data_IF_792567740284
#
_entry.id   IF_792567740284
#
_cell.length_a   1.000
_cell.length_b   1.000
_cell.length_c   1.000
_cell.angle_alpha   90.00
_cell.angle_beta   90.00
_cell.angle_gamma   90.00
#
_symmetry.space_group_name_H-M   'P 1'
#
loop_
_entity.id
_entity.type
_entity.pdbx_description
1 polymer ?
#
# COMPACT_ATOMS: atom_id res chain seq x y z
N UNK A 1 61.34 37.52 21.71
CA UNK A 1 60.59 35.80 21.76
C UNK A 1 58.75 36.10 21.49
N UNK A 2 58.32 35.21 20.48
CA UNK A 2 56.96 34.25 20.01
C UNK A 2 55.97 35.22 21.21
N UNK A 3 54.64 34.97 20.61
CA UNK A 3 54.43 34.41 19.32
C UNK A 3 52.86 35.73 19.42
N UNK A 4 52.55 36.06 17.85
CA UNK A 4 51.21 35.46 17.65
C UNK A 4 49.56 36.10 17.94
N UNK A 5 48.99 36.64 17.63
CA UNK A 5 47.99 36.68 16.74
C UNK A 5 46.52 36.24 17.49
N UNK A 6 45.44 36.81 17.03
CA UNK A 6 44.23 36.80 16.82
C UNK A 6 42.98 37.78 16.98
N UNK A 7 42.91 38.08 15.51
CA UNK A 7 41.87 38.84 15.22
C UNK A 7 40.48 38.89 15.10
N UNK A 8 39.72 39.05 16.08
CA UNK A 8 37.90 39.17 15.08
C UNK A 8 37.03 40.25 15.81
N UNK A 9 36.94 40.69 14.29
CA UNK A 9 35.85 42.13 14.38
C UNK A 9 35.03 41.96 13.96
N UNK A 10 33.59 42.69 14.14
CA UNK A 10 32.27 42.73 13.63
C UNK A 10 31.94 43.19 12.89
N UNK A 11 30.19 42.06 12.60
CA UNK A 11 29.15 43.35 11.85
C UNK A 11 29.19 42.36 10.76
N UNK A 12 27.73 42.37 9.95
CA UNK A 12 26.77 43.34 9.81
C UNK A 12 25.13 42.84 9.52
N UNK A 13 24.15 43.15 10.11
CA UNK A 13 22.88 43.01 10.00
C UNK A 13 22.37 43.35 8.54
N UNK A 14 21.59 42.68 7.55
CA UNK A 14 20.54 43.27 6.90
C UNK A 14 19.42 42.81 7.31
N UNK A 15 18.46 43.49 6.44
CA UNK A 15 16.61 43.02 6.56
C UNK A 15 16.33 42.72 5.66
N UNK A 16 15.32 41.66 6.65
CA UNK A 16 13.98 40.94 5.69
C UNK A 16 12.98 42.48 5.59
N UNK A 17 12.73 42.16 4.00
CA UNK A 17 11.52 42.89 3.57
C UNK A 17 10.21 42.11 3.12
N UNK A 18 8.90 42.20 3.52
CA UNK A 18 7.74 41.86 3.13
C UNK A 18 6.65 43.09 2.60
N UNK A 19 5.87 43.43 1.97
CA UNK A 19 4.52 43.01 2.43
C UNK A 19 3.58 42.17 1.61
N UNK A 20 3.01 41.58 2.61
CA UNK A 20 0.69 41.58 3.04
C UNK A 20 0.88 41.31 1.00
N UNK A 21 -0.62 40.32 1.39
CA UNK A 21 -1.65 40.91 1.77
C UNK A 21 -2.84 39.77 1.37
N UNK A 22 -3.74 39.69 3.01
CA UNK A 22 -4.94 38.61 2.72
C UNK A 22 -5.29 37.42 2.44
N UNK A 23 -6.24 37.13 2.83
CA UNK A 23 -6.94 36.69 4.19
C UNK A 23 -7.91 35.22 3.92
N UNK A 24 -7.26 34.17 5.21
CA UNK A 24 -8.64 33.70 6.21
C UNK A 24 -8.25 32.65 6.91
N UNK A 25 -7.68 32.88 8.42
CA UNK A 25 -8.28 31.87 8.87
C UNK A 25 -8.26 32.35 10.54
N UNK A 26 -9.44 32.45 11.10
CA UNK A 26 -9.46 32.47 12.62
C UNK A 26 -8.64 31.80 13.34
N UNK A 27 -8.00 32.67 13.96
CA UNK A 27 -7.43 32.47 15.49
C UNK A 27 -8.13 31.42 16.95
N UNK A 28 -6.86 30.72 16.60
CA UNK A 28 -7.05 29.88 18.14
C UNK A 28 -6.05 29.08 18.46
N UNK A 29 -5.05 28.98 19.03
CA UNK A 29 -4.49 28.53 20.43
C UNK A 29 -3.55 27.23 20.60
N UNK A 30 -2.33 27.50 20.79
CA UNK A 30 -1.42 26.67 21.50
C UNK A 30 -1.90 25.17 22.06
N UNK A 31 -1.55 24.04 21.60
CA UNK A 31 -1.27 22.56 22.40
C UNK A 31 -0.83 21.88 21.26
N UNK A 32 0.36 21.17 21.18
CA UNK A 32 0.43 19.88 20.90
C UNK A 32 -0.35 18.60 20.54
N UNK A 33 0.05 17.79 18.99
CA UNK A 33 -0.53 16.74 19.04
C UNK A 33 -0.66 16.52 16.97
N UNK A 34 -0.12 15.41 17.04
CA UNK A 34 -0.18 14.94 15.77
C UNK A 34 -0.07 15.87 14.26
N UNK A 35 1.27 15.34 13.66
CA UNK A 35 1.80 15.51 12.58
C UNK A 35 1.41 14.55 11.85
N UNK A 36 -0.49 13.97 11.79
CA UNK A 36 -1.34 13.39 11.13
C UNK A 36 -1.01 14.17 9.60
N UNK A 37 0.25 14.18 8.79
CA UNK A 37 -0.08 14.91 7.68
C UNK A 37 -0.24 13.46 6.96
N UNK A 38 -1.64 13.84 7.04
CA UNK A 38 -2.59 12.99 5.69
C UNK A 38 -2.04 13.34 4.53
N UNK A 39 -0.79 12.81 4.45
CA UNK A 39 -0.62 12.22 3.03
C UNK A 39 -1.43 12.22 1.95
N UNK A 40 -2.16 12.80 1.43
CA UNK A 40 -3.15 13.11 0.22
C UNK A 40 -1.99 11.93 -0.51
N UNK A 41 -2.65 10.54 -0.67
CA UNK A 41 -1.92 9.64 -1.63
C UNK A 41 -2.07 9.56 -2.74
N UNK A 42 -1.57 10.59 -3.67
CA UNK A 42 -1.74 10.61 -4.98
C UNK A 42 -1.72 9.22 -5.55
N UNK A 43 -2.48 8.82 -6.62
CA UNK A 43 -2.87 7.75 -6.93
C UNK A 43 -1.34 7.37 -8.09
N UNK A 44 -0.81 6.50 -8.04
CA UNK A 44 0.55 6.64 -9.04
C UNK A 44 0.41 5.23 -8.97
N UNK A 45 0.98 4.01 -9.78
CA UNK A 45 1.62 3.12 -10.32
C UNK A 45 1.72 1.95 -9.33
N UNK A 46 3.13 3.10 -8.58
CA UNK A 46 3.68 2.57 -7.29
C UNK A 46 3.00 2.65 -6.32
N UNK A 47 2.26 3.34 -5.89
CA UNK A 47 1.24 3.23 -4.89
C UNK A 47 -0.16 2.69 -4.85
N UNK A 48 -0.55 2.55 -5.67
CA UNK A 48 -1.60 1.45 -5.96
C UNK A 48 -1.15 0.13 -6.07
N UNK A 49 0.26 -0.13 -6.49
CA UNK A 49 0.98 -1.64 -6.79
C UNK A 49 1.19 -1.64 -4.83
N UNK A 50 1.49 -0.94 -4.31
CA UNK A 50 2.22 -1.27 -2.69
C UNK A 50 0.63 -1.73 -1.69
N UNK A 51 -0.76 -1.18 -2.60
CA UNK A 51 -1.96 -1.04 -1.48
C UNK A 51 -2.16 -2.59 -2.16
N UNK A 52 -2.17 -2.69 -3.09
CA UNK A 52 -1.92 -4.10 -3.97
C UNK A 52 -1.69 -5.43 -2.95
N UNK A 53 -0.34 -5.01 -3.35
CA UNK A 53 0.43 -5.78 -1.89
C UNK A 53 -0.24 -6.14 -0.57
N UNK A 54 -0.14 -4.76 -0.65
CA UNK A 54 -0.79 -5.17 1.18
C UNK A 54 -2.22 -6.24 1.35
N UNK A 55 -2.85 -5.50 0.85
CA UNK A 55 -4.40 -6.49 0.63
C UNK A 55 -3.90 -8.38 0.10
N UNK A 56 -2.93 -8.21 -0.73
CA UNK A 56 -2.47 -9.75 -0.57
C UNK A 56 -1.84 -10.35 0.55
N UNK A 57 -1.01 -9.44 1.10
CA UNK A 57 -0.65 -9.79 2.41
C UNK A 57 -1.96 -10.22 3.61
N UNK A 58 -2.61 -9.18 3.42
CA UNK A 58 -3.98 -9.30 4.38
C UNK A 58 -4.67 -10.51 3.97
N UNK A 59 -4.60 -11.20 2.28
CA UNK A 59 -5.32 -12.48 2.29
C UNK A 59 -4.64 -14.03 2.79
N UNK A 60 -3.57 -13.60 2.72
CA UNK A 60 -2.43 -14.67 3.63
C UNK A 60 -3.11 -14.56 5.24
N UNK A 61 -3.28 -13.82 5.43
CA UNK A 61 -2.93 -13.80 6.80
C UNK A 61 -4.73 -14.10 7.17
N UNK A 62 -5.69 -13.58 6.77
CA UNK A 62 -6.97 -13.67 7.26
C UNK A 62 -7.44 -15.34 6.74
N UNK A 63 -6.50 -16.30 5.82
CA UNK A 63 -6.44 -17.34 5.84
C UNK A 63 -5.81 -18.09 6.71
N UNK A 64 -4.88 -17.64 7.21
CA UNK A 64 -4.02 -18.48 8.23
C UNK A 64 -4.97 -17.97 9.81
N UNK A 65 -6.17 -17.44 9.76
CA UNK A 65 -6.79 -17.02 10.91
C UNK A 65 -7.82 -18.30 11.42
N UNK A 66 -8.27 -19.06 9.73
CA UNK A 66 -9.14 -19.72 9.78
C UNK A 66 -8.57 -21.28 10.32
N UNK A 67 -8.94 -21.65 11.34
CA UNK A 67 -8.33 -22.78 12.51
C UNK A 67 -9.65 -23.80 12.56
N UNK A 68 -10.89 -23.37 12.24
CA UNK A 68 -12.13 -23.81 12.84
C UNK A 68 -13.16 -23.44 11.95
N UNK A 69 -14.23 -24.04 11.72
CA UNK A 69 -15.08 -23.30 11.02
C UNK A 69 -15.79 -21.58 11.59
N UNK A 70 -16.03 -21.82 12.87
CA UNK A 70 -16.12 -20.29 13.10
C UNK A 70 -15.14 -19.08 12.37
N UNK A 71 -13.85 -19.26 12.89
CA UNK A 71 -12.85 -18.77 12.34
C UNK A 71 -12.95 -18.66 10.84
N UNK A 72 -13.05 -19.83 10.12
CA UNK A 72 -13.59 -19.65 8.28
C UNK A 72 -14.77 -18.88 8.29
N UNK A 73 -15.80 -18.49 8.21
CA UNK A 73 -16.66 -17.62 8.43
C UNK A 73 -16.11 -16.66 8.71
N UNK A 74 -15.17 -15.93 9.87
CA UNK A 74 -15.01 -14.81 9.78
C UNK A 74 -13.73 -14.50 8.57
N UNK A 75 -13.29 -15.57 8.32
CA UNK A 75 -12.04 -15.39 7.17
C UNK A 75 -13.09 -14.77 5.76
N UNK A 76 -13.76 -15.52 5.27
CA UNK A 76 -14.57 -15.27 4.35
C UNK A 76 -14.87 -14.02 4.44
N UNK A 77 -15.28 -13.04 5.13
CA UNK A 77 -15.68 -11.74 5.44
C UNK A 77 -14.70 -10.96 5.13
N UNK A 78 -13.58 -11.25 5.81
CA UNK A 78 -12.33 -10.49 5.37
C UNK A 78 -12.00 -10.82 3.64
N UNK A 79 -12.28 -12.08 3.26
CA UNK A 79 -11.79 -11.69 1.78
C UNK A 79 -12.24 -11.15 1.06
N UNK A 80 -14.00 -10.94 1.65
CA UNK A 80 -14.93 -10.34 0.55
C UNK A 80 -14.22 -8.72 0.63
N UNK A 81 -14.15 -8.53 1.92
CA UNK A 81 -13.52 -6.94 2.27
C UNK A 81 -12.52 -6.42 1.27
N UNK A 82 -11.33 -7.65 1.29
CA UNK A 82 -10.05 -7.25 0.46
C UNK A 82 -10.44 -7.51 -0.77
N UNK A 83 -11.69 -8.13 -1.40
CA UNK A 83 -11.76 -8.41 -2.65
C UNK A 83 -12.47 -6.74 -3.21
N UNK A 84 -13.00 -6.57 -2.22
CA UNK A 84 -13.80 -4.72 -2.60
C UNK A 84 -12.52 -3.90 -2.71
N UNK A 85 -11.65 -4.01 -1.91
CA UNK A 85 -10.66 -3.22 -1.59
C UNK A 85 -9.69 -3.25 -3.08
N UNK A 86 -9.24 -4.82 -3.46
CA UNK A 86 -8.80 -4.63 -5.08
C UNK A 86 -9.88 -4.34 -6.16
N UNK A 87 -11.32 -4.41 -5.86
CA UNK A 87 -11.70 -3.59 -7.12
C UNK A 87 -11.83 -2.28 -6.78
N UNK A 88 -11.58 -1.46 -5.81
CA UNK A 88 -11.25 -0.19 -6.13
C UNK A 88 -9.62 0.56 -6.39
N UNK A 89 -8.58 -0.81 -6.16
CA UNK A 89 -7.95 -0.03 -6.45
C UNK A 89 -7.00 -0.74 -7.78
N UNK A 90 -7.70 -1.17 -8.45
CA UNK A 90 -8.32 -1.85 -10.31
C UNK A 90 -8.98 -0.61 -10.47
N UNK A 91 -10.18 0.16 -10.47
CA UNK A 91 -10.68 0.95 -10.56
C UNK A 91 -9.83 2.83 -10.72
N UNK A 92 -8.89 2.64 -9.78
CA UNK A 92 -8.13 3.92 -9.25
C UNK A 92 -6.84 3.75 -10.34
N UNK A 93 -6.33 2.49 -11.21
CA UNK A 93 -5.49 2.09 -11.79
C UNK A 93 -5.93 2.24 -13.32
N UNK A 94 -6.94 2.14 -13.28
CA UNK A 94 -7.30 2.41 -14.76
C UNK A 94 -7.67 3.55 -15.30
N UNK A 95 -7.93 4.57 -13.92
CA UNK A 95 -7.61 5.93 -14.53
C UNK A 95 -6.38 6.60 -14.87
N UNK A 96 -5.17 5.83 -14.39
CA UNK A 96 -3.72 5.82 -14.50
C UNK A 96 -3.16 5.99 -16.03
N UNK A 97 -2.45 6.90 -16.76
CA UNK A 97 -1.85 7.18 -17.59
C UNK A 97 -1.24 5.57 -17.43
N UNK A 98 -0.78 4.13 -18.82
CA UNK A 98 0.21 3.46 -18.46
C UNK A 98 1.60 3.98 -18.18
N UNK A 99 2.26 3.22 -17.46
CA UNK A 99 3.71 3.43 -17.32
C UNK A 99 4.75 3.25 -18.60
N UNK A 100 5.63 3.59 -18.77
CA UNK A 100 6.88 3.01 -19.67
C UNK A 100 7.33 2.22 -19.55
N UNK A 101 7.69 1.63 -20.51
CA UNK A 101 8.54 0.09 -20.24
C UNK A 101 9.41 0.10 -18.70
N UNK A 102 10.76 1.13 -18.43
CA UNK A 102 11.15 1.28 -17.49
C UNK A 102 9.94 1.02 -16.21
N UNK A 103 9.18 1.73 -16.15
CA UNK A 103 8.13 1.92 -14.82
C UNK A 103 7.10 0.62 -14.89
N UNK A 104 7.31 -0.07 -15.73
CA UNK A 104 6.53 -1.69 -15.40
C UNK A 104 7.90 -2.74 -15.11
N UNK A 105 8.73 -2.57 -15.78
CA UNK A 105 10.24 -3.53 -15.04
C UNK A 105 10.01 -3.56 -13.80
N UNK A 106 9.81 -2.07 -13.15
CA UNK A 106 10.13 -1.36 -11.57
C UNK A 106 8.93 -2.45 -11.14
N UNK A 107 7.53 -1.95 -11.10
CA UNK A 107 6.49 -2.21 -11.04
C UNK A 107 6.54 -4.08 -10.61
N UNK A 108 7.01 -4.62 -12.12
CA UNK A 108 7.33 -6.43 -12.16
C UNK A 108 7.82 -6.72 -10.95
N UNK A 109 9.34 -6.47 -10.92
CA UNK A 109 10.16 -6.77 -9.84
C UNK A 109 9.46 -6.78 -8.52
N UNK A 110 8.95 -5.33 -8.28
CA UNK A 110 7.92 -5.24 -6.73
C UNK A 110 6.98 -6.45 -6.52
N UNK A 111 6.53 -6.82 -8.05
CA UNK A 111 4.89 -7.85 -7.42
C UNK A 111 5.93 -8.78 -7.89
N UNK A 112 6.92 -9.45 -8.34
CA UNK A 112 7.68 -10.13 -7.81
C UNK A 112 8.29 -11.05 -6.88
N UNK A 113 8.28 -10.25 -5.84
CA UNK A 113 8.99 -10.16 -4.62
C UNK A 113 8.25 -10.15 -3.80
N UNK A 114 7.06 -9.44 -4.16
CA UNK A 114 5.82 -9.82 -3.12
C UNK A 114 5.36 -11.24 -3.30
N UNK A 115 4.93 -11.17 -4.59
CA UNK A 115 4.31 -12.80 -4.66
C UNK A 115 5.59 -13.49 -4.53
N UNK A 116 6.69 -14.12 -4.23
CA UNK A 116 7.44 -15.12 -3.62
C UNK A 116 7.31 -14.87 -2.41
N UNK A 117 7.17 -14.05 -1.40
CA UNK A 117 6.69 -14.39 -0.50
C UNK A 117 5.76 -14.56 -0.14
N UNK A 118 4.85 -14.15 -1.50
CA UNK A 118 3.26 -14.57 -0.94
C UNK A 118 3.16 -16.23 -0.81
N UNK A 119 3.57 -16.63 -1.83
CA UNK A 119 3.51 -18.14 -2.24
C UNK A 119 4.61 -18.88 -1.11
N UNK A 120 5.48 -18.46 -0.39
CA UNK A 120 5.73 -18.82 0.94
C UNK A 120 4.67 -18.93 2.11
N UNK A 121 4.00 -17.89 2.12
CA UNK A 121 2.93 -17.72 3.24
C UNK A 121 2.31 -19.02 2.87
N UNK A 122 1.71 -19.05 1.90
CA UNK A 122 0.19 -19.52 1.34
C UNK A 122 0.44 -20.85 1.07
N UNK A 123 2.19 -21.29 0.50
CA UNK A 123 2.03 -22.84 0.92
C UNK A 123 1.94 -23.63 1.94
N UNK A 124 2.42 -22.92 3.34
CA UNK A 124 2.21 -23.39 4.31
C UNK A 124 0.55 -23.25 4.80
N UNK A 125 -0.05 -22.82 4.34
CA UNK A 125 -1.31 -22.08 4.83
C UNK A 125 -2.34 -23.70 3.98
N UNK A 126 -1.97 -23.99 2.47
CA UNK A 126 -2.85 -24.20 1.72
C UNK A 126 -3.19 -26.42 2.38
N UNK A 127 -1.69 -26.57 2.85
CA UNK A 127 -1.53 -27.84 3.48
C UNK A 127 -2.63 -27.79 4.85
N UNK A 128 -2.55 -27.11 5.67
CA UNK A 128 -3.58 -26.94 6.32
C UNK A 128 -4.81 -26.86 6.38
N UNK A 129 -5.64 -26.04 4.87
CA UNK A 129 -7.28 -26.14 4.49
C UNK A 129 -7.11 -27.80 4.11
N UNK A 130 -6.04 -27.85 3.30
CA UNK A 130 -6.17 -29.37 2.71
C UNK A 130 -6.02 -30.54 3.49
N UNK A 131 -5.78 -30.17 4.77
CA UNK A 131 -5.95 -31.36 5.82
C UNK A 131 -7.56 -30.60 6.97
N UNK A 132 -8.11 -30.48 6.32
CA UNK A 132 -9.00 -29.82 7.48
C UNK A 132 -10.65 -29.65 6.32
N UNK A 133 -11.14 -30.21 5.43
CA UNK A 133 -12.02 -30.09 4.86
C UNK A 133 -13.64 -29.67 5.03
N UNK A 134 -13.72 -29.44 6.79
CA UNK A 134 -14.91 -28.40 6.95
C UNK A 134 -14.17 -26.61 6.69
N UNK A 135 -12.90 -26.62 7.06
CA UNK A 135 -12.72 -25.04 6.32
C UNK A 135 -12.64 -24.92 5.42
N UNK A 136 -11.75 -25.78 4.26
CA UNK A 136 -12.13 -26.12 2.97
C UNK A 136 -13.60 -26.02 2.57
N UNK A 137 -14.70 -26.77 3.06
CA UNK A 137 -15.81 -26.15 2.29
C UNK A 137 -16.39 -24.51 2.34
N UNK A 138 -16.13 -24.15 3.66
CA UNK A 138 -16.25 -22.58 3.85
C UNK A 138 -15.33 -21.73 3.14
N UNK A 139 -13.97 -22.02 3.29
CA UNK A 139 -13.04 -21.01 2.23
C UNK A 139 -13.08 -21.08 0.88
N UNK A 140 -13.35 -22.44 0.06
CA UNK A 140 -13.42 -22.84 -1.06
C UNK A 140 -14.23 -21.78 -1.98
N UNK A 141 -15.55 -21.32 -1.66
CA UNK A 141 -16.26 -20.58 -2.35
C UNK A 141 -15.85 -19.19 -2.88
N UNK A 142 -14.97 -18.69 -1.25
CA UNK A 142 -14.76 -17.35 -1.27
C UNK A 142 -13.39 -17.01 -1.84
N UNK A 143 -12.28 -17.95 -2.10
CA UNK A 143 -11.26 -18.52 -2.79
C UNK A 143 -11.61 -18.08 -4.38
N UNK A 144 -12.47 -19.17 -4.79
CA UNK A 144 -13.04 -19.25 -6.00
C UNK A 144 -13.79 -17.53 -6.86
N UNK A 145 -13.93 -16.91 -6.01
CA UNK A 145 -15.51 -15.88 -6.14
C UNK A 145 -13.98 -15.01 -5.56
N UNK A 146 -12.91 -14.69 -5.01
CA UNK A 146 -12.04 -14.07 -5.13
C UNK A 146 -10.72 -14.00 -6.09
N UNK A 147 -10.88 -15.04 -6.57
CA UNK A 147 -9.87 -15.33 -8.22
C UNK A 147 -10.84 -14.89 -9.33
N UNK A 148 -12.18 -14.75 -9.39
CA UNK A 148 -13.17 -14.26 -10.42
C UNK A 148 -12.54 -12.90 -10.48
N UNK A 149 -12.53 -12.21 -9.04
CA UNK A 149 -12.67 -10.92 -9.11
C UNK A 149 -10.67 -10.64 -9.81
N UNK A 150 -10.09 -10.99 -9.48
CA UNK A 150 -8.62 -11.15 -10.02
C UNK A 150 -8.45 -11.33 -10.79
N UNK A 151 -9.33 -11.94 -11.76
CA UNK A 151 -9.27 -12.65 -13.33
C UNK A 151 -10.26 -11.31 -14.19
N UNK A 152 -10.81 -10.77 -13.78
CA UNK A 152 -12.24 -9.71 -13.96
C UNK A 152 -11.02 -8.18 -14.63
N UNK A 153 -9.87 -8.25 -13.33
CA UNK A 153 -9.36 -6.80 -13.18
C UNK A 153 -7.58 -6.97 -14.17
N UNK A 154 -7.49 -8.45 -14.66
CA UNK A 154 -6.33 -8.98 -15.41
C UNK A 154 -5.89 -8.01 -16.43
N UNK A 155 -6.68 -7.38 -17.22
CA UNK A 155 -6.50 -6.81 -18.34
C UNK A 155 -6.06 -5.08 -17.32
N UNK A 156 -6.29 -4.41 -16.64
CA UNK A 156 -6.12 -3.19 -16.28
C UNK A 156 -4.57 -3.81 -15.31
N UNK A 157 -4.30 -4.60 -14.49
CA UNK A 157 -3.00 -5.01 -13.88
C UNK A 157 -1.86 -4.83 -15.54
N UNK A 158 -2.25 -6.08 -16.16
CA UNK A 158 -1.81 -6.32 -17.51
C UNK A 158 -0.66 -4.86 -18.43
N UNK A 159 -1.75 -3.53 -18.09
CA UNK A 159 -1.35 -2.65 -18.58
C UNK A 159 -0.16 -2.21 -17.81
N UNK A 160 0.21 -2.54 -16.48
CA UNK A 160 0.91 -1.58 -15.50
C UNK A 160 2.14 -2.14 -14.93
N UNK A 161 1.59 -3.77 -15.43
CA UNK A 161 2.96 -4.84 -15.29
C UNK A 161 2.41 -6.15 -15.06
N UNK A 162 2.63 -6.92 -15.63
CA UNK A 162 2.91 -8.73 -16.46
C UNK A 162 2.06 -8.72 -17.12
N UNK A 163 3.37 -9.13 -18.31
CA UNK A 163 2.90 -10.57 -19.10
C UNK A 163 4.56 -11.13 -19.21
N UNK A 164 4.32 -12.51 -19.53
CA UNK A 164 5.39 -13.60 -19.25
C UNK A 164 6.57 -12.97 -20.33
#
# INVERSE_FOLDING_TARGET
>A
MKRTTALRLFSIATAVTAPLLFTSCGEKKDGGGDDNAQTENTDTPDSLTDELIVQMNALADALATAKDKASAEEAVKKIDGIGDAVDSIATRLDKLETPSEEGKKALNQKTDKAQEAMEKKMGGLIGAMMSNEEIGTVLGPAMEKFGERMKKHDPIFERFGKKK
#
